data_IF_285871754808
#
_entry.id   IF_285871754808
#
_cell.length_a   1.000
_cell.length_b   1.000
_cell.length_c   1.000
_cell.angle_alpha   90.00
_cell.angle_beta   90.00
_cell.angle_gamma   90.00
#
_symmetry.space_group_name_H-M   'P 1'
#
loop_
_entity.id
_entity.type
_entity.pdbx_description
1 polymer ?
#
# COMPACT_ATOMS: atom_id res chain seq x y z
N UNK A 1 14.67 44.19 0.42
CA UNK A 1 13.96 45.41 0.80
C UNK A 1 13.51 44.41 2.10
N UNK A 2 14.49 45.14 2.95
CA UNK A 2 14.13 45.46 4.51
C UNK A 2 14.95 46.67 5.20
N UNK A 3 14.82 47.31 5.36
CA UNK A 3 14.92 48.63 6.29
C UNK A 3 16.61 48.30 7.00
N UNK A 4 17.23 49.74 7.37
CA UNK A 4 17.18 50.64 7.34
C UNK A 4 17.95 52.12 7.30
N UNK A 5 17.98 53.51 7.45
CA UNK A 5 18.33 54.38 7.01
C UNK A 5 19.02 55.31 7.67
N UNK A 6 19.81 56.62 7.01
CA UNK A 6 20.52 56.95 8.50
C UNK A 6 22.22 57.74 8.61
N UNK A 7 23.08 58.28 7.86
CA UNK A 7 22.77 59.59 8.31
C UNK A 7 23.76 60.61 6.83
N UNK A 8 22.72 61.56 6.09
CA UNK A 8 23.43 62.42 4.73
C UNK A 8 24.48 63.73 6.06
N UNK A 9 25.22 64.44 5.50
CA UNK A 9 25.56 65.48 5.15
C UNK A 9 26.16 66.02 4.06
N UNK A 10 25.87 66.94 2.94
CA UNK A 10 26.49 67.60 2.01
C UNK A 10 26.65 68.69 3.00
N UNK A 11 28.55 69.29 2.58
CA UNK A 11 28.17 70.57 2.10
C UNK A 11 29.73 71.15 1.54
N UNK A 12 30.06 72.39 0.94
CA UNK A 12 30.89 72.16 -0.22
C UNK A 12 32.00 73.55 -0.02
N UNK A 13 33.38 73.41 -0.38
CA UNK A 13 34.24 75.02 -1.64
C UNK A 13 35.36 75.32 -0.20
N UNK A 14 35.94 75.92 -1.04
CA UNK A 14 37.67 76.48 -0.92
C UNK A 14 38.18 75.72 0.32
N UNK A 15 39.59 75.69 -0.29
CA UNK A 15 40.84 76.25 -1.77
C UNK A 15 42.25 75.81 -0.90
N UNK A 16 42.89 76.24 -2.26
CA UNK A 16 44.29 76.49 -2.07
C UNK A 16 45.66 76.07 -0.95
N UNK A 17 46.71 75.08 -1.13
CA UNK A 17 47.67 75.29 -0.17
C UNK A 17 48.57 74.22 -0.63
N UNK A 18 49.49 74.64 -1.30
CA UNK A 18 50.78 73.54 -1.74
C UNK A 18 51.68 72.49 -1.05
N UNK A 19 52.06 71.60 -1.54
CA UNK A 19 53.42 70.86 -1.07
C UNK A 19 53.68 69.85 -0.84
N UNK A 20 54.15 68.77 -1.65
CA UNK A 20 54.67 67.70 -1.38
C UNK A 20 54.06 65.44 -0.73
N UNK A 21 53.92 65.23 -1.30
CA UNK A 21 55.25 64.12 -1.43
C UNK A 21 54.40 62.59 -2.31
N UNK A 22 55.33 62.45 -3.35
CA UNK A 22 55.06 61.31 -3.98
C UNK A 22 54.85 59.92 -3.00
N UNK A 23 53.34 59.54 -3.68
CA UNK A 23 53.40 58.08 -3.36
C UNK A 23 52.91 57.00 -4.66
N UNK A 24 53.35 56.38 -5.19
CA UNK A 24 53.00 55.41 -6.61
C UNK A 24 52.16 54.64 -6.08
N UNK A 25 50.52 55.11 -6.00
CA UNK A 25 49.64 54.19 -5.88
C UNK A 25 49.44 53.33 -6.98
N UNK A 26 49.94 52.07 -6.53
CA UNK A 26 49.92 50.68 -7.33
C UNK A 26 48.65 50.57 -7.52
N UNK A 27 47.37 50.79 -8.55
CA UNK A 27 46.39 50.07 -8.55
C UNK A 27 46.52 48.65 -8.82
N UNK A 28 47.10 47.64 -7.71
CA UNK A 28 46.55 46.02 -7.95
C UNK A 28 45.17 46.28 -8.35
N UNK A 29 45.19 45.40 -9.54
CA UNK A 29 43.58 45.10 -9.97
C UNK A 29 43.15 43.47 -9.35
N UNK A 30 42.44 43.71 -8.58
CA UNK A 30 42.14 42.39 -7.99
C UNK A 30 41.17 41.71 -8.97
N UNK A 31 41.44 40.93 -8.83
CA UNK A 31 40.36 40.01 -10.01
C UNK A 31 38.96 39.60 -9.31
N UNK A 32 37.98 40.67 -9.94
CA UNK A 32 36.39 39.79 -9.47
C UNK A 32 36.50 38.77 -9.77
N UNK A 33 36.68 37.71 -8.56
CA UNK A 33 36.62 36.18 -8.74
C UNK A 33 34.69 35.82 -8.98
N UNK A 34 33.86 36.02 -9.76
CA UNK A 34 32.65 35.53 -10.04
C UNK A 34 32.26 34.69 -9.66
N UNK A 35 31.85 34.60 -8.44
CA UNK A 35 31.17 33.24 -7.65
C UNK A 35 30.73 32.35 -8.66
N UNK A 36 30.54 31.12 -8.62
CA UNK A 36 29.92 30.13 -9.37
C UNK A 36 28.25 30.04 -9.40
N UNK A 37 27.78 31.17 -10.69
CA UNK A 37 26.34 30.46 -10.51
C UNK A 37 25.55 29.12 -10.45
N UNK A 38 24.99 28.62 -9.33
CA UNK A 38 24.50 27.45 -8.66
C UNK A 38 23.55 27.69 -10.11
N UNK A 39 23.60 25.76 -10.64
CA UNK A 39 23.38 25.34 -11.51
C UNK A 39 21.71 24.98 -10.92
N UNK A 40 20.67 25.56 -10.98
CA UNK A 40 19.47 25.35 -10.67
C UNK A 40 19.15 23.59 -11.61
N UNK A 41 19.35 22.55 -10.72
CA UNK A 41 19.36 21.46 -11.10
C UNK A 41 17.40 21.37 -11.79
N UNK A 42 17.19 21.50 -13.04
CA UNK A 42 15.92 21.10 -13.39
C UNK A 42 15.19 20.01 -12.91
N UNK A 43 14.44 19.99 -11.56
CA UNK A 43 13.50 18.82 -11.27
C UNK A 43 12.47 18.33 -12.99
N UNK A 44 12.83 17.48 -13.45
CA UNK A 44 12.00 17.25 -13.96
C UNK A 44 10.82 16.07 -13.28
N UNK A 45 9.70 16.47 -13.07
CA UNK A 45 8.63 15.79 -12.31
C UNK A 45 8.30 14.58 -13.25
N UNK A 46 8.08 13.47 -12.05
CA UNK A 46 7.47 12.15 -13.24
C UNK A 46 6.30 12.28 -14.05
N UNK A 47 6.71 12.49 -15.34
CA UNK A 47 5.38 12.46 -16.08
C UNK A 47 4.08 11.00 -16.31
N UNK A 48 3.13 10.64 -15.30
CA UNK A 48 2.63 9.40 -15.07
C UNK A 48 1.62 9.19 -16.68
N UNK A 49 1.45 8.00 -17.42
CA UNK A 49 0.59 8.20 -18.38
C UNK A 49 -0.66 7.40 -17.60
N UNK A 50 -1.94 7.50 -17.35
CA UNK A 50 -2.67 7.08 -16.53
C UNK A 50 -3.68 5.67 -17.47
N UNK A 51 -3.39 5.68 -18.62
CA UNK A 51 -3.74 4.49 -19.48
C UNK A 51 -2.52 2.80 -19.28
N UNK A 52 -2.01 3.47 -18.37
CA UNK A 52 -0.41 2.25 -18.34
C UNK A 52 -0.66 1.65 -17.01
N UNK A 53 0.21 0.41 -17.04
CA UNK A 53 0.58 0.12 -15.64
C UNK A 53 1.93 1.57 -15.08
N UNK A 54 1.37 1.82 -13.80
CA UNK A 54 2.59 2.90 -12.93
C UNK A 54 3.19 1.57 -11.95
N UNK A 55 3.94 2.43 -11.50
CA UNK A 55 5.10 2.51 -10.58
C UNK A 55 5.43 3.17 -10.18
N UNK A 56 5.15 3.03 -8.49
CA UNK A 56 5.22 4.29 -7.21
C UNK A 56 6.20 3.33 -6.51
N UNK A 57 7.32 4.22 -6.42
CA UNK A 57 8.94 3.72 -5.74
C UNK A 57 8.96 4.47 -4.35
N UNK A 58 8.55 5.59 -4.32
CA UNK A 58 8.94 6.29 -3.32
C UNK A 58 7.37 7.35 -2.76
N UNK A 59 7.81 7.72 -1.65
CA UNK A 59 6.52 8.86 -1.67
C UNK A 59 6.89 9.90 -2.38
N UNK A 60 8.36 10.24 -3.33
CA UNK A 60 7.48 11.75 -3.97
C UNK A 60 6.61 10.98 -5.09
N UNK A 61 6.97 9.87 -5.40
CA UNK A 61 6.25 9.80 -6.84
C UNK A 61 4.56 8.99 -6.50
N UNK A 62 4.10 8.66 -5.40
CA UNK A 62 2.63 8.47 -4.89
C UNK A 62 2.19 10.34 -4.74
N UNK A 63 2.95 10.64 -4.05
CA UNK A 63 2.44 12.42 -4.47
C UNK A 63 2.37 12.97 -5.55
N UNK A 64 3.23 13.05 -6.48
CA UNK A 64 3.44 13.31 -7.91
C UNK A 64 2.22 12.24 -8.70
N UNK A 65 1.80 11.38 -8.94
CA UNK A 65 1.09 10.78 -9.09
C UNK A 65 -0.43 11.26 -8.60
N UNK A 66 -0.41 11.67 -7.50
CA UNK A 66 -1.83 11.62 -6.96
C UNK A 66 -1.99 13.40 -7.61
N UNK A 67 -1.07 14.32 -7.39
CA UNK A 67 -1.05 15.30 -8.17
C UNK A 67 -1.94 15.31 -10.06
N UNK A 68 -1.39 14.46 -10.76
CA UNK A 68 -1.88 14.08 -12.09
C UNK A 68 -3.53 13.95 -11.86
N UNK A 69 -4.05 13.35 -10.75
CA UNK A 69 -5.26 13.09 -10.37
C UNK A 69 -5.59 12.04 -11.61
N UNK A 70 -5.02 11.01 -11.85
CA UNK A 70 -5.75 9.92 -12.78
C UNK A 70 -6.72 9.20 -11.87
N UNK A 71 -7.68 8.99 -12.70
CA UNK A 71 -8.86 8.27 -12.32
C UNK A 71 -8.68 6.91 -12.43
N UNK A 72 -8.23 6.73 -13.68
CA UNK A 72 -7.50 5.30 -14.40
C UNK A 72 -6.38 4.81 -14.22
N UNK A 73 -5.94 3.17 -14.10
CA UNK A 73 -4.64 2.90 -14.56
C UNK A 73 -4.90 1.64 -14.87
N UNK A 74 -3.85 1.27 -15.80
CA UNK A 74 -3.99 -0.38 -16.20
C UNK A 74 -3.41 -1.68 -15.10
N UNK A 75 -2.59 -0.91 -14.10
CA UNK A 75 -1.66 -1.91 -13.75
C UNK A 75 -0.86 -0.44 -12.50
N UNK A 76 -0.86 -0.92 -11.11
CA UNK A 76 -0.67 -0.08 -9.74
C UNK A 76 0.41 -1.04 -9.16
N UNK A 77 1.78 -0.69 -9.11
CA UNK A 77 2.92 -1.72 -8.40
C UNK A 77 3.14 -0.18 -7.04
N UNK A 78 3.25 -0.40 -5.63
CA UNK A 78 3.94 0.07 -5.35
C UNK A 78 4.74 -0.51 -4.20
N UNK A 79 5.93 -0.06 -4.26
CA UNK A 79 7.03 -0.94 -3.19
C UNK A 79 8.28 0.11 -3.03
N UNK A 80 8.87 -0.44 -2.30
CA UNK A 80 10.33 0.98 -1.62
C UNK A 80 11.13 0.83 -2.32
N UNK A 81 11.59 0.79 -3.71
CA UNK A 81 12.79 0.71 -4.18
C UNK A 81 13.23 2.14 -4.28
N UNK A 82 12.80 3.18 -4.68
CA UNK A 82 13.82 4.21 -4.83
C UNK A 82 13.46 5.59 -3.43
N UNK A 83 12.57 4.84 -2.18
CA UNK A 83 12.96 5.37 -0.90
C UNK A 83 11.75 5.16 0.18
N UNK A 84 11.34 5.50 0.94
CA UNK A 84 9.99 4.79 1.79
C UNK A 84 8.94 5.69 0.98
N UNK A 85 8.07 5.00 1.63
CA UNK A 85 6.56 4.94 1.17
C UNK A 85 6.01 4.92 2.43
N UNK A 86 5.16 6.25 3.15
CA UNK A 86 4.52 6.18 4.84
C UNK A 86 3.18 6.15 4.47
N UNK A 87 2.52 6.49 3.14
CA UNK A 87 0.81 6.48 2.96
C UNK A 87 0.51 6.97 1.74
N UNK A 88 -0.85 6.52 1.39
CA UNK A 88 -1.35 6.33 -0.10
C UNK A 88 -2.29 7.81 -0.05
N UNK A 89 -2.18 8.81 0.76
CA UNK A 89 -3.48 9.77 1.10
C UNK A 89 -3.35 10.59 -0.34
N UNK A 90 -2.74 11.06 -1.79
CA UNK A 90 -2.89 11.32 -2.48
C UNK A 90 -3.28 10.34 -2.96
N UNK A 91 -3.65 9.73 -3.65
CA UNK A 91 -4.27 8.20 -4.35
C UNK A 91 -5.83 8.94 -4.29
N UNK A 92 -6.34 9.59 -3.87
CA UNK A 92 -7.60 9.89 -3.98
C UNK A 92 -8.28 9.78 -5.38
N UNK A 93 -7.99 10.17 -6.29
CA UNK A 93 -8.68 10.47 -7.37
C UNK A 93 -8.65 9.06 -8.20
N UNK A 94 -8.46 8.10 -7.64
CA UNK A 94 -7.97 6.97 -8.50
C UNK A 94 -9.51 6.43 -8.18
N UNK A 95 -10.34 5.91 -9.07
CA UNK A 95 -11.29 4.99 -9.19
C UNK A 95 -11.36 3.41 -9.65
N UNK A 96 -10.53 3.17 -10.67
CA UNK A 96 -10.29 1.99 -11.21
C UNK A 96 -8.98 1.55 -11.72
N UNK A 97 -8.94 0.32 -11.70
CA UNK A 97 -7.57 -0.44 -11.57
C UNK A 97 -8.09 -1.64 -12.80
N UNK A 98 -7.71 -1.34 -13.97
CA UNK A 98 -7.90 -2.60 -15.52
C UNK A 98 -7.55 -4.06 -14.79
N UNK A 99 -6.16 -4.17 -14.12
CA UNK A 99 -5.63 -5.42 -14.09
C UNK A 99 -5.16 -5.86 -12.43
N UNK A 100 -3.45 -5.53 -12.26
CA UNK A 100 -2.86 -5.53 -10.60
C UNK A 100 -3.23 -4.43 -9.94
N UNK A 101 -3.52 -4.80 -8.88
CA UNK A 101 -2.51 -3.81 -7.69
C UNK A 101 -1.71 -4.53 -6.75
N UNK A 102 -0.84 -4.57 -7.00
CA UNK A 102 0.76 -4.47 -6.07
C UNK A 102 0.67 -3.63 -5.02
N UNK A 103 0.73 -4.13 -3.71
CA UNK A 103 1.71 -2.77 -2.76
C UNK A 103 2.24 -4.11 -1.79
N UNK A 104 3.83 -3.97 -1.94
CA UNK A 104 4.77 -4.86 -1.45
C UNK A 104 5.79 -3.99 -0.64
N UNK A 105 6.70 -4.48 0.16
CA UNK A 105 7.66 -3.92 0.80
C UNK A 105 8.01 -2.51 0.66
N UNK A 106 6.71 -2.28 1.68
CA UNK A 106 6.68 -1.11 2.21
C UNK A 106 6.33 -0.64 3.56
N UNK A 107 6.61 0.87 3.82
CA UNK A 107 6.48 0.99 5.43
C UNK A 107 4.98 1.70 5.75
N UNK A 108 4.11 1.43 4.78
CA UNK A 108 2.53 2.00 5.05
C UNK A 108 1.57 1.49 6.34
N UNK A 109 0.84 1.87 7.35
CA UNK A 109 0.43 1.38 8.21
C UNK A 109 -1.44 1.08 7.63
N UNK A 110 -1.27 1.75 6.43
CA UNK A 110 -2.91 1.33 5.86
C UNK A 110 -3.10 2.15 4.48
N UNK A 111 -4.15 1.69 4.14
CA UNK A 111 -4.47 2.27 2.32
C UNK A 111 -5.40 3.22 2.29
N UNK A 112 -5.03 4.72 3.56
CA UNK A 112 -6.01 5.34 3.14
C UNK A 112 -5.18 6.10 1.82
N UNK A 113 -6.40 6.72 0.89
CA UNK A 113 -6.22 7.10 -0.06
C UNK A 113 -6.37 6.45 -1.28
N UNK A 114 -7.28 5.36 -0.63
CA UNK A 114 -7.70 4.23 -1.95
C UNK A 114 -9.12 4.40 -1.84
N UNK A 115 -9.79 5.01 -0.94
CA UNK A 115 -10.84 4.81 -0.69
C UNK A 115 -12.23 4.76 -1.72
N UNK A 116 -11.88 5.35 -2.87
CA UNK A 116 -12.66 5.76 -3.85
C UNK A 116 -12.52 4.95 -5.01
N UNK A 117 -10.98 3.77 -4.84
CA UNK A 117 -11.25 2.48 -5.74
C UNK A 117 -12.53 1.45 -5.92
N UNK A 118 -13.58 1.73 -6.44
CA UNK A 118 -14.80 0.81 -6.75
C UNK A 118 -14.35 -0.36 -7.88
N UNK A 119 -13.46 -0.16 -8.68
CA UNK A 119 -13.53 -1.45 -9.60
C UNK A 119 -11.87 -1.65 -9.74
N UNK A 120 -11.50 -2.95 -9.16
CA UNK A 120 -9.99 -3.88 -9.08
C UNK A 120 -10.37 -5.18 -10.27
N UNK A 121 -10.14 -5.14 -11.57
CA UNK A 121 -11.21 -6.16 -12.48
C UNK A 121 -9.50 -7.67 -12.36
N UNK A 122 -8.51 -6.82 -11.91
CA UNK A 122 -7.27 -8.24 -11.66
C UNK A 122 -7.42 -9.07 -10.08
N UNK A 123 -6.28 -9.07 -10.00
CA UNK A 123 -5.31 -9.45 -8.50
C UNK A 123 -5.28 -8.48 -7.64
N UNK A 124 -5.08 -8.81 -6.34
CA UNK A 124 -4.97 -7.83 -5.40
C UNK A 124 -3.63 -8.32 -4.42
N UNK A 125 -2.50 -7.87 -4.34
CA UNK A 125 -1.70 -8.82 -3.88
C UNK A 125 -0.92 -7.53 -2.38
N UNK A 126 -0.93 -7.85 -1.24
CA UNK A 126 -0.60 -7.19 -0.36
C UNK A 126 0.57 -8.34 0.44
N UNK A 127 1.56 -7.62 -0.09
CA UNK A 127 3.06 -8.58 0.70
C UNK A 127 3.97 -7.64 1.39
N UNK A 128 4.61 -8.13 2.57
CA UNK A 128 5.87 -7.75 2.89
C UNK A 128 5.33 -6.31 3.45
N UNK A 129 4.41 -6.06 4.27
CA UNK A 129 4.03 -4.81 4.78
C UNK A 129 4.17 -4.56 5.92
N UNK A 130 5.48 -4.60 7.15
CA UNK A 130 5.02 -4.87 8.45
C UNK A 130 4.72 -3.87 9.21
N UNK A 131 4.34 -2.85 8.89
CA UNK A 131 3.64 -1.67 9.65
C UNK A 131 2.53 -1.67 9.47
N UNK A 132 1.89 -2.14 8.21
CA UNK A 132 0.59 -2.26 7.54
C UNK A 132 -0.20 -3.50 9.02
N UNK A 133 -1.42 -2.60 9.27
CA UNK A 133 -1.92 -3.04 10.72
C UNK A 133 -3.18 -3.30 10.35
N UNK A 134 -3.75 -2.69 9.26
CA UNK A 134 -5.14 -2.52 8.28
C UNK A 134 -5.40 -2.34 7.30
N UNK A 135 -6.09 -2.83 6.16
CA UNK A 135 -6.33 -2.57 4.64
C UNK A 135 -7.38 -1.72 4.71
N UNK A 136 -7.40 -0.59 5.49
CA UNK A 136 -8.87 0.84 5.50
C UNK A 136 -8.29 1.23 4.30
N UNK A 137 -9.37 1.04 3.40
CA UNK A 137 -9.10 2.06 2.15
C UNK A 137 -10.05 0.41 0.85
N UNK A 138 -9.99 -0.05 1.04
CA UNK A 138 -10.74 -0.92 0.66
C UNK A 138 -12.13 -1.78 0.50
N UNK A 139 -13.07 -0.66 0.43
CA UNK A 139 -14.23 -1.17 1.32
C UNK A 139 -15.13 -0.91 0.31
N UNK A 140 -14.74 -0.87 -1.41
CA UNK A 140 -15.82 -0.81 -2.21
C UNK A 140 -15.23 -1.93 -3.21
N UNK A 141 -14.12 -2.11 -3.04
CA UNK A 141 -13.70 -3.61 -4.10
C UNK A 141 -15.27 -4.65 -3.77
N UNK A 142 -15.90 -5.02 -5.05
CA UNK A 142 -16.37 -6.54 -4.57
C UNK A 142 -16.44 -7.26 -5.28
N UNK A 143 -15.30 -7.21 -6.27
CA UNK A 143 -15.00 -8.37 -7.12
C UNK A 143 -13.16 -8.84 -7.44
N UNK A 144 -12.80 -9.71 -7.33
CA UNK A 144 -11.29 -9.62 -7.46
C UNK A 144 -11.09 -10.85 -8.19
N UNK A 145 -10.10 -11.22 -8.96
CA UNK A 145 -9.52 -12.46 -9.96
C UNK A 145 -9.02 -13.31 -8.36
N UNK A 146 -8.03 -12.43 -8.47
CA UNK A 146 -7.08 -12.89 -7.14
C UNK A 146 -6.93 -12.04 -5.67
N UNK A 147 -7.35 -12.75 -4.64
CA UNK A 147 -6.78 -11.56 -3.14
C UNK A 147 -5.56 -12.66 -2.33
N UNK A 148 -4.41 -12.65 -2.37
CA UNK A 148 -3.44 -12.61 -1.83
C UNK A 148 -2.83 -11.28 -0.76
N UNK A 149 -2.80 -12.09 0.65
CA UNK A 149 -2.46 -10.95 1.50
C UNK A 149 -1.41 -12.07 2.45
N UNK A 150 -0.03 -11.74 2.40
CA UNK A 150 1.02 -12.51 2.29
C UNK A 150 2.14 -11.85 3.33
N UNK A 151 2.72 -12.14 4.87
CA UNK A 151 3.38 -11.81 5.37
C UNK A 151 3.49 -10.40 5.93
N UNK A 152 2.69 -10.12 5.73
CA UNK A 152 2.52 -8.63 7.33
C UNK A 152 1.86 -8.69 7.97
N UNK A 153 3.24 -8.95 9.28
CA UNK A 153 3.33 -9.16 10.23
C UNK A 153 2.20 -8.62 11.11
N UNK A 154 2.38 -7.07 10.80
CA UNK A 154 1.39 -5.98 11.58
C UNK A 154 -0.30 -6.06 11.82
N UNK A 155 -0.64 -6.83 10.12
CA UNK A 155 -1.54 -6.80 10.39
C UNK A 155 -2.98 -7.83 11.37
N UNK A 156 -3.36 -6.87 11.79
CA UNK A 156 -4.50 -7.31 12.89
C UNK A 156 -5.63 -7.22 12.36
N UNK A 157 -6.32 -6.88 11.50
CA UNK A 157 -7.86 -7.02 10.69
C UNK A 157 -7.97 -6.59 8.90
N UNK A 158 -8.87 -7.19 8.33
CA UNK A 158 -9.15 -6.81 7.28
C UNK A 158 -10.33 -6.56 6.88
N UNK A 159 -11.46 -6.01 7.73
CA UNK A 159 -12.71 -5.67 7.92
C UNK A 159 -13.15 -4.72 6.86
N UNK A 160 -12.00 -4.16 5.83
CA UNK A 160 -12.37 -3.09 4.97
C UNK A 160 -12.67 -3.75 3.45
N UNK A 161 -12.14 -5.23 3.44
CA UNK A 161 -12.74 -6.22 2.45
C UNK A 161 -14.24 -6.61 2.28
N UNK A 162 -15.23 -6.05 3.30
CA UNK A 162 -16.68 -6.08 3.69
C UNK A 162 -17.44 -6.22 2.49
N UNK A 163 -17.04 -5.50 1.58
CA UNK A 163 -17.48 -5.47 0.19
C UNK A 163 -17.29 -6.79 -1.17
N UNK A 164 -16.53 -7.34 -0.78
CA UNK A 164 -15.93 -8.52 -1.93
C UNK A 164 -16.68 -9.40 -1.25
N UNK A 165 -17.58 -10.40 -2.43
CA UNK A 165 -18.19 -11.12 -2.74
C UNK A 165 -17.89 -12.29 -3.50
N UNK A 166 -16.87 -12.14 -4.17
CA UNK A 166 -16.43 -13.18 -5.44
C UNK A 166 -15.18 -12.84 -5.85
N UNK A 167 -14.51 -14.20 -6.04
CA UNK A 167 -13.07 -14.25 -5.88
C UNK A 167 -12.53 -15.32 -6.95
N UNK A 168 -11.37 -15.88 -7.48
CA UNK A 168 -10.74 -16.86 -8.27
C UNK A 168 -10.39 -17.81 -7.31
N UNK A 169 -9.38 -17.30 -6.67
CA UNK A 169 -8.29 -17.45 -5.34
C UNK A 169 -8.04 -16.75 -4.61
N UNK A 170 -8.25 -17.05 -2.86
CA UNK A 170 -8.00 -16.82 -2.10
C UNK A 170 -6.65 -17.19 -1.36
N UNK A 171 -5.99 -16.45 -0.45
CA UNK A 171 -4.33 -16.74 -0.56
C UNK A 171 -4.37 -15.67 1.04
N UNK A 172 -4.50 -16.15 2.03
CA UNK A 172 -4.23 -15.39 3.53
C UNK A 172 -2.77 -16.38 3.76
N UNK A 173 -1.86 -15.88 4.06
CA UNK A 173 -0.47 -16.55 4.71
C UNK A 173 0.39 -15.54 5.23
N UNK A 174 0.91 -16.42 6.51
CA UNK A 174 2.06 -15.27 7.20
C UNK A 174 1.65 -14.54 7.79
N UNK A 175 0.08 -14.13 8.16
CA UNK A 175 -0.01 -12.66 8.92
C UNK A 175 -0.63 -13.28 10.15
N UNK A 176 0.97 -13.35 10.97
CA UNK A 176 0.67 -13.42 12.56
C UNK A 176 -0.64 -12.68 13.17
N UNK A 177 -0.37 -11.54 12.95
CA UNK A 177 -1.49 -11.13 14.40
C UNK A 177 -2.38 -11.07 14.16
N UNK A 178 -2.75 -11.49 12.65
CA UNK A 178 -4.54 -11.57 12.30
C UNK A 178 -5.23 -12.64 13.02
N UNK A 179 -5.90 -12.55 13.77
CA UNK A 179 -7.21 -13.34 14.45
C UNK A 179 -8.38 -13.73 14.02
N UNK A 180 -8.57 -13.14 13.15
CA UNK A 180 -10.25 -13.45 12.34
C UNK A 180 -9.89 -12.33 11.01
N UNK A 181 -10.97 -13.59 10.49
CA UNK A 181 -10.91 -13.19 8.92
C UNK A 181 -12.52 -12.14 8.48
N UNK A 182 -12.85 -11.49 9.55
CA UNK A 182 -13.50 -10.23 9.52
C UNK A 182 -13.30 -9.06 8.45
N UNK A 183 -14.42 -9.15 7.64
CA UNK A 183 -14.34 -8.71 6.46
C UNK A 183 -14.49 -9.34 5.51
N UNK A 184 -14.24 -10.83 5.11
CA UNK A 184 -15.15 -11.87 4.62
C UNK A 184 -16.46 -12.14 4.56
N UNK A 185 -17.24 -11.91 5.63
CA UNK A 185 -18.56 -12.37 5.74
C UNK A 185 -19.75 -12.35 4.71
N UNK A 186 -19.23 -11.23 3.57
CA UNK A 186 -20.10 -10.83 2.38
C UNK A 186 -19.44 -12.24 1.51
N UNK A 187 -18.53 -12.77 1.41
CA UNK A 187 -17.47 -13.48 0.54
C UNK A 187 -19.06 -15.02 0.30
N UNK A 188 -19.60 -15.13 -0.95
CA UNK A 188 -19.99 -15.96 -1.29
C UNK A 188 -19.66 -17.43 -2.53
N UNK A 189 -18.46 -17.02 -2.51
CA UNK A 189 -17.73 -17.67 -4.03
C UNK A 189 -16.50 -17.42 -4.01
N UNK A 190 -15.75 -18.68 -4.05
CA UNK A 190 -14.21 -18.51 -4.16
C UNK A 190 -13.84 -20.29 -5.37
N UNK A 191 -14.06 -19.45 -6.70
CA UNK A 191 -14.44 -20.43 -7.33
C UNK A 191 -13.08 -21.46 -7.52
N UNK A 192 -11.85 -21.36 -7.65
CA UNK A 192 -10.93 -22.59 -7.22
C UNK A 192 -10.48 -23.09 -6.04
N UNK A 193 -9.74 -21.79 -5.50
CA UNK A 193 -9.21 -22.22 -4.22
C UNK A 193 -9.02 -21.40 -2.76
N UNK A 194 -8.95 -21.79 -1.78
CA UNK A 194 -8.88 -21.18 -0.20
C UNK A 194 -7.72 -21.99 0.10
N UNK A 195 -6.62 -20.85 0.32
CA UNK A 195 -5.38 -21.26 1.34
C UNK A 195 -5.61 -20.55 2.04
N UNK A 196 -5.26 -21.11 3.43
CA UNK A 196 -5.40 -20.30 4.70
C UNK A 196 -4.16 -20.90 5.77
N UNK A 197 -3.01 -20.64 5.61
CA UNK A 197 -1.76 -21.15 5.87
C UNK A 197 -1.17 -20.13 6.91
N UNK A 198 -0.55 -21.02 7.92
CA UNK A 198 0.62 -20.47 8.75
C UNK A 198 0.48 -18.96 9.77
N UNK A 199 -0.78 -18.60 9.87
CA UNK A 199 -1.75 -16.93 10.66
C UNK A 199 -1.59 -17.81 12.04
N UNK A 200 -0.87 -17.53 12.48
CA UNK A 200 -0.72 -18.24 13.80
C UNK A 200 -1.65 -18.07 15.35
N UNK A 201 -1.96 -16.96 15.02
CA UNK A 201 -2.86 -16.10 16.05
C UNK A 201 -4.79 -16.06 15.21
N UNK A 202 -4.60 -16.44 14.25
CA UNK A 202 -6.09 -16.98 13.78
C UNK A 202 -6.63 -17.84 14.39
N UNK A 203 -7.90 -17.34 15.41
CA UNK A 203 -8.59 -18.22 16.22
C UNK A 203 -9.83 -18.99 15.44
N UNK A 204 -10.48 -18.29 14.55
CA UNK A 204 -11.72 -18.69 14.01
C UNK A 204 -11.88 -18.57 12.47
N UNK A 205 -13.04 -18.64 11.84
CA UNK A 205 -13.16 -18.64 10.09
C UNK A 205 -14.58 -18.16 10.73
N UNK A 206 -15.44 -17.95 11.02
CA UNK A 206 -16.86 -17.79 11.20
C UNK A 206 -17.10 -17.06 10.00
N UNK A 207 -16.43 -16.27 9.68
CA UNK A 207 -16.17 -15.09 8.11
C UNK A 207 -16.65 -15.77 7.12
N UNK A 208 -16.53 -17.21 7.09
CA UNK A 208 -16.09 -17.82 5.63
C UNK A 208 -17.79 -18.61 5.77
N UNK A 209 -18.86 -18.65 6.92
CA UNK A 209 -19.67 -19.17 6.71
C UNK A 209 -20.62 -19.18 4.88
N UNK A 210 -20.81 -18.00 4.67
CA UNK A 210 -21.60 -17.92 3.39
C UNK A 210 -21.12 -18.25 2.58
N UNK A 211 -20.09 -18.43 2.03
CA UNK A 211 -19.34 -19.47 0.74
C UNK A 211 -19.99 -20.35 1.01
N UNK A 212 -20.14 -20.66 -0.92
CA UNK A 212 -21.56 -21.91 -1.02
C UNK A 212 -20.83 -22.22 -2.05
N UNK A 213 -19.72 -21.39 -2.92
CA UNK A 213 -19.05 -22.21 -3.93
C UNK A 213 -17.72 -22.14 -3.65
N UNK A 214 -16.93 -23.39 -3.81
CA UNK A 214 -15.24 -23.64 -4.07
C UNK A 214 -15.01 -25.05 -4.27
N UNK A 215 -13.81 -25.13 -4.97
CA UNK A 215 -13.19 -26.59 -5.46
C UNK A 215 -12.20 -26.96 -4.22
N UNK A 216 -11.12 -26.36 -4.10
CA UNK A 216 -9.91 -27.15 -3.37
C UNK A 216 -10.04 -25.95 -1.79
N UNK A 217 -10.06 -26.50 -0.66
CA UNK A 217 -9.82 -26.01 0.68
C UNK A 217 -8.52 -26.78 0.80
N UNK A 218 -7.52 -25.39 1.58
CA UNK A 218 -6.01 -25.88 2.56
C UNK A 218 -6.02 -24.88 3.04
N UNK A 219 -6.72 -25.36 4.56
CA UNK A 219 -6.09 -25.15 5.79
C UNK A 219 -5.18 -25.26 6.90
N UNK A 220 -3.83 -24.73 6.73
CA UNK A 220 -2.36 -25.91 7.25
C UNK A 220 -1.81 -24.82 8.46
N UNK A 221 -0.85 -25.06 9.42
CA UNK A 221 -0.19 -24.12 10.10
C UNK A 221 -0.80 -23.23 11.20
N UNK A 222 -2.43 -23.26 11.18
CA UNK A 222 -2.84 -22.22 11.58
C UNK A 222 -3.50 -22.38 13.31
N UNK A 223 -2.03 -22.75 13.94
CA UNK A 223 -2.16 -23.80 15.69
C UNK A 223 -3.42 -22.88 16.52
N UNK A 224 -4.01 -21.77 16.69
CA UNK A 224 -5.37 -21.51 17.17
C UNK A 224 -6.44 -21.80 16.74
N UNK A 225 -6.24 -22.48 15.79
CA UNK A 225 -7.59 -22.67 15.18
C UNK A 225 -8.51 -24.35 15.51
N UNK A 226 -9.46 -23.80 15.87
CA UNK A 226 -10.06 -24.87 16.57
C UNK A 226 -11.41 -25.27 16.19
N UNK A 227 -11.59 -24.62 15.34
CA UNK A 227 -13.48 -24.82 15.03
C UNK A 227 -13.38 -24.23 13.42
N UNK A 228 -13.74 -25.55 12.73
CA UNK A 228 -14.26 -25.32 11.18
C UNK A 228 -15.74 -25.98 10.76
N UNK A 229 -16.45 -25.97 11.62
CA UNK A 229 -18.03 -25.71 11.91
C UNK A 229 -18.14 -24.39 10.51
N UNK A 230 -17.72 -23.18 10.27
CA UNK A 230 -18.58 -22.54 9.30
C UNK A 230 -18.23 -23.12 7.96
N UNK A 231 -17.51 -24.16 7.89
CA UNK A 231 -17.27 -24.47 6.42
C UNK A 231 -18.09 -25.47 5.88
N UNK A 232 -19.06 -25.84 7.03
CA UNK A 232 -19.66 -27.01 6.80
C UNK A 232 -20.95 -26.89 6.04
N UNK A 233 -21.49 -26.02 5.70
CA UNK A 233 -22.41 -25.83 4.45
C UNK A 233 -22.01 -25.62 3.02
N UNK A 234 -20.62 -25.02 3.00
CA UNK A 234 -19.93 -25.36 1.69
C UNK A 234 -19.28 -27.19 1.08
N UNK A 235 -18.75 -27.86 2.53
CA UNK A 235 -18.51 -28.80 2.18
C UNK A 235 -19.62 -29.96 1.93
N UNK A 236 -20.94 -29.73 2.08
CA UNK A 236 -22.34 -30.39 2.05
C UNK A 236 -22.63 -29.82 0.86
N UNK A 237 -21.91 -29.04 0.07
CA UNK A 237 -22.71 -28.19 -1.45
C UNK A 237 -22.39 -29.18 -2.18
N UNK A 238 -23.34 -29.36 -3.39
CA UNK A 238 -23.34 -29.84 -4.33
C UNK A 238 -22.08 -29.61 -5.32
N UNK A 239 -21.68 -28.36 -5.42
CA UNK A 239 -20.26 -27.61 -5.90
C UNK A 239 -19.35 -27.34 -5.13
N UNK A 240 -18.88 -28.57 -4.16
CA UNK A 240 -18.15 -28.85 -3.76
C UNK A 240 -17.40 -29.84 -4.24
N UNK A 241 -16.04 -29.87 -4.93
CA UNK A 241 -15.65 -31.00 -6.00
C UNK A 241 -14.18 -31.25 -5.66
N UNK A 242 -13.36 -30.57 -5.06
CA UNK A 242 -12.39 -30.65 -4.89
C UNK A 242 -11.36 -31.19 -3.71
N UNK A 243 -10.48 -30.75 -3.23
CA UNK A 243 -9.87 -31.33 -2.12
C UNK A 243 -10.15 -30.60 -0.41
N UNK A 244 -10.59 -31.09 0.41
CA UNK A 244 -10.15 -30.37 1.68
C UNK A 244 -9.11 -30.60 2.61
N UNK A 245 -8.45 -30.27 2.91
CA UNK A 245 -6.70 -30.48 3.12
C UNK A 245 -7.16 -29.49 5.07
N UNK A 246 -6.99 -30.44 5.65
CA UNK A 246 -6.41 -29.59 7.40
C UNK A 246 -5.30 -30.09 7.64
N UNK A 247 -4.07 -29.41 8.51
CA UNK A 247 -2.68 -30.62 9.03
C UNK A 247 -2.72 -28.87 9.49
N UNK A 248 -1.80 -29.37 10.57
CA UNK A 248 -1.06 -28.39 11.71
C UNK A 248 -1.95 -27.32 12.09
N UNK A 249 -3.20 -27.26 12.22
CA UNK A 249 -3.87 -26.39 12.65
C UNK A 249 -3.97 -26.92 14.33
N UNK A 250 -4.86 -25.79 15.38
CA UNK A 250 -5.48 -26.38 16.75
C UNK A 250 -6.34 -27.58 16.60
N UNK A 251 -6.94 -27.70 15.74
CA UNK A 251 -7.51 -28.57 15.41
C UNK A 251 -7.61 -29.37 13.77
N UNK A 252 -7.89 -30.38 13.70
CA UNK A 252 -7.22 -30.87 12.06
C UNK A 252 -8.56 -31.75 11.77
N UNK A 253 -10.03 -31.12 11.54
CA UNK A 253 -10.83 -31.83 10.87
C UNK A 253 -10.58 -32.42 9.65
N UNK A 254 -10.98 -33.93 9.40
CA UNK A 254 -11.36 -34.59 7.73
C UNK A 254 -12.85 -33.92 7.71
N UNK A 255 -12.68 -34.16 6.09
CA UNK A 255 -14.13 -33.91 5.64
C UNK A 255 -15.51 -34.68 6.44
N UNK A 256 -15.22 -35.45 6.47
CA UNK A 256 -16.12 -36.40 7.25
C UNK A 256 -16.94 -35.65 8.60
N UNK A 257 -15.76 -35.47 9.38
CA UNK A 257 -15.71 -34.52 10.92
C UNK A 257 -16.59 -33.89 10.15
N UNK A 258 -16.46 -32.95 9.49
CA UNK A 258 -17.02 -31.57 9.42
C UNK A 258 -18.18 -31.80 8.71
N UNK A 259 -18.90 -32.74 7.77
CA UNK A 259 -20.09 -32.88 7.43
C UNK A 259 -20.69 -33.06 8.56
N UNK A 260 -20.24 -34.56 9.14
CA UNK A 260 -20.78 -34.78 10.35
C UNK A 260 -21.12 -34.03 11.65
N UNK A 261 -20.79 -32.64 11.65
CA UNK A 261 -20.56 -31.71 12.92
C UNK A 261 -19.70 -32.27 14.06
N UNK A 262 -18.76 -32.97 13.71
CA UNK A 262 -17.10 -33.02 14.77
C UNK A 262 -16.43 -32.08 14.04
N UNK A 263 -16.73 -30.66 14.10
CA UNK A 263 -16.15 -29.81 13.29
C UNK A 263 -15.12 -28.93 14.29
N UNK A 264 -15.53 -28.90 15.43
CA UNK A 264 -14.37 -28.04 16.73
C UNK A 264 -14.43 -28.70 17.83
N UNK A 265 -13.06 -28.51 18.11
CA UNK A 265 -12.49 -28.75 19.49
C UNK A 265 -12.94 -28.05 20.92
#
# INVERSE_FOLDING_TARGET
>A
MFLACLFSCLNPHIGFGDDILNADFVVVDNPIEEEPEEEEEVIIEPVFDCSQTVFLKSQAEVDAFGLEGCPEVENLWIEEIDGPIFNLHKLTSLVKINGFLSIQDTSISDFEGLQNVTQLNGSLLIEHNPELFVVFGLQNITRLTELSIINNEGLTSIFSLNGLTSLRNLTIRENNALTELEGLQNLKSVEQHILIQENNFLSNIYDLDNIINANNISIMGNDRLTDFCPLKNLLQSTNFTGDFITNFNGYNPTYEDVVTGNCSL
#
